data_IF_049570474853
#
_entry.id   IF_049570474853
#
_cell.length_a   1.000
_cell.length_b   1.000
_cell.length_c   1.000
_cell.angle_alpha   90.00
_cell.angle_beta   90.00
_cell.angle_gamma   90.00
#
_symmetry.space_group_name_H-M   'P 1'
#
loop_
_entity.id
_entity.type
_entity.pdbx_description
1 polymer ?
#
# COMPACT_ATOMS: atom_id res chain seq x y z
N UNK A 1 -29.96 -5.16 56.80
CA UNK A 1 -29.46 -4.00 55.60
C UNK A 1 -28.30 -3.96 54.99
N UNK A 2 -28.49 -5.48 54.19
CA UNK A 2 -27.08 -5.41 53.17
C UNK A 2 -27.07 -5.97 52.09
N UNK A 3 -28.37 -5.63 51.22
CA UNK A 3 -28.84 -5.74 49.42
C UNK A 3 -28.63 -4.32 49.05
N UNK A 4 -28.30 -3.09 49.28
CA UNK A 4 -27.66 -1.77 48.98
C UNK A 4 -26.98 -1.60 48.27
N UNK A 5 -25.54 -2.26 48.98
CA UNK A 5 -24.16 -2.05 48.39
C UNK A 5 -23.79 -2.70 47.28
N UNK A 6 -24.19 -4.17 47.29
CA UNK A 6 -23.97 -4.92 46.53
C UNK A 6 -24.29 -4.13 44.97
N UNK A 7 -25.51 -4.10 44.75
CA UNK A 7 -26.60 -3.66 43.42
C UNK A 7 -25.54 -2.29 42.95
N UNK A 8 -24.87 -1.16 43.96
CA UNK A 8 -24.25 0.00 43.24
C UNK A 8 -22.71 -0.71 42.84
N UNK A 9 -22.15 -1.39 43.57
CA UNK A 9 -20.88 -1.88 43.13
C UNK A 9 -20.64 -2.58 41.94
N UNK A 10 -21.90 -3.28 41.82
CA UNK A 10 -21.72 -3.67 40.20
C UNK A 10 -22.02 -3.07 39.26
N UNK A 11 -23.03 -2.11 39.04
CA UNK A 11 -23.65 -1.06 37.71
C UNK A 11 -22.19 -0.32 37.74
N UNK A 12 -21.47 0.41 39.09
CA UNK A 12 -20.05 0.83 38.64
C UNK A 12 -18.81 0.37 38.01
N UNK A 13 -18.77 -1.06 37.85
CA UNK A 13 -17.94 -2.05 37.43
C UNK A 13 -18.14 -1.85 36.03
N UNK A 14 -19.51 -2.87 35.60
CA UNK A 14 -19.55 -2.21 34.32
C UNK A 14 -19.71 -1.53 33.49
N UNK A 15 -19.94 -0.02 34.13
CA UNK A 15 -19.70 1.17 33.85
C UNK A 15 -18.41 1.29 32.82
N UNK A 16 -17.71 1.59 34.14
CA UNK A 16 -16.45 1.60 34.08
C UNK A 16 -15.29 0.47 32.73
N UNK A 17 -16.18 -1.09 32.95
CA UNK A 17 -15.11 -1.66 32.44
C UNK A 17 -15.97 -1.27 30.69
N UNK A 18 -16.88 -0.76 30.37
CA UNK A 18 -17.58 -0.67 29.12
C UNK A 18 -16.60 0.82 28.69
N UNK A 19 -16.35 2.05 29.35
CA UNK A 19 -15.99 2.92 29.31
C UNK A 19 -14.60 2.70 28.59
N UNK A 20 -13.74 1.60 29.64
CA UNK A 20 -12.37 1.04 28.99
C UNK A 20 -12.24 0.51 27.60
N UNK A 21 -13.50 -0.63 27.54
CA UNK A 21 -13.33 -0.89 25.98
C UNK A 21 -14.00 0.25 24.80
N UNK A 22 -14.39 1.22 25.20
CA UNK A 22 -14.59 1.81 24.21
C UNK A 22 -13.30 3.03 23.94
N UNK A 23 -12.52 3.17 24.52
CA UNK A 23 -11.27 3.77 24.84
C UNK A 23 -10.13 3.26 24.17
N UNK A 24 -10.25 1.81 24.04
CA UNK A 24 -9.18 1.00 23.51
C UNK A 24 -9.43 0.67 22.39
N UNK A 25 -11.06 0.90 21.79
CA UNK A 25 -11.16 1.16 20.77
C UNK A 25 -10.88 1.77 19.16
N UNK A 26 -11.26 2.98 19.88
CA UNK A 26 -10.94 4.48 19.41
C UNK A 26 -9.96 4.75 19.40
N UNK A 27 -8.58 4.31 20.36
CA UNK A 27 -6.96 4.36 20.19
C UNK A 27 -6.70 3.40 19.23
N UNK A 28 -7.29 2.60 18.41
CA UNK A 28 -6.62 1.53 17.42
C UNK A 28 -6.81 1.86 16.14
N UNK A 29 -7.75 2.94 16.16
CA UNK A 29 -7.91 3.51 14.42
C UNK A 29 -7.10 4.44 14.15
N UNK A 30 -5.92 5.00 14.72
CA UNK A 30 -4.31 5.68 14.22
C UNK A 30 -3.70 5.02 13.28
N UNK A 31 -4.09 4.96 12.40
CA UNK A 31 -3.36 3.67 11.55
C UNK A 31 -2.31 5.34 10.75
N UNK A 32 -0.98 4.69 11.08
CA UNK A 32 0.02 5.48 10.55
C UNK A 32 0.13 5.29 9.44
N UNK A 33 -0.06 5.79 8.12
CA UNK A 33 0.02 5.85 7.23
C UNK A 33 1.76 6.06 6.85
N UNK A 34 2.73 5.42 7.07
CA UNK A 34 3.72 5.75 6.74
C UNK A 34 3.79 5.89 4.86
N UNK A 35 4.42 7.42 4.24
CA UNK A 35 4.58 8.14 3.26
C UNK A 35 5.51 7.09 2.65
N UNK A 36 5.03 6.03 1.59
CA UNK A 36 5.98 5.49 1.06
C UNK A 36 7.45 6.35 0.16
N UNK A 37 8.63 5.73 0.70
CA UNK A 37 9.61 6.21 0.03
C UNK A 37 9.82 6.13 -1.49
N UNK A 38 9.55 4.91 -2.00
CA UNK A 38 10.02 4.47 -3.24
C UNK A 38 8.22 3.67 -3.66
N UNK A 39 8.08 4.04 -4.62
CA UNK A 39 6.79 3.36 -6.00
C UNK A 39 7.29 3.25 -6.98
N UNK A 40 6.64 1.70 -7.23
CA UNK A 40 6.86 1.09 -8.76
C UNK A 40 5.68 1.25 -9.42
N UNK A 41 6.43 1.28 -10.63
CA UNK A 41 5.20 1.02 -11.58
C UNK A 41 5.76 0.19 -12.46
N UNK A 42 4.58 0.06 -13.51
CA UNK A 42 4.62 -0.88 -14.42
C UNK A 42 3.43 -0.70 -15.39
N UNK A 43 4.16 -0.86 -16.63
CA UNK A 43 3.64 -0.54 -17.47
C UNK A 43 3.61 -1.60 -18.38
N UNK A 44 2.44 -2.50 -18.84
CA UNK A 44 2.74 -3.49 -19.78
C UNK A 44 2.46 -3.26 -21.03
N UNK A 45 3.02 -4.08 -21.84
CA UNK A 45 2.76 -3.85 -23.23
C UNK A 45 3.87 -3.08 -23.68
N UNK A 46 4.39 -2.16 -22.88
CA UNK A 46 5.42 -1.04 -23.19
C UNK A 46 6.64 -1.92 -23.68
N UNK A 47 7.46 -1.78 -24.13
CA UNK A 47 9.07 -1.76 -24.56
C UNK A 47 10.39 -0.49 -23.75
N UNK A 48 9.17 0.99 -23.93
CA UNK A 48 10.45 1.76 -23.29
C UNK A 48 9.40 2.69 -22.79
N UNK A 49 9.45 3.73 -21.59
CA UNK A 49 8.79 4.29 -20.34
C UNK A 49 7.89 5.13 -21.50
N UNK A 50 6.82 5.20 -21.11
CA UNK A 50 5.75 6.38 -21.81
C UNK A 50 6.43 8.04 -21.09
N UNK A 51 6.11 8.80 -21.98
CA UNK A 51 5.89 10.32 -21.31
C UNK A 51 4.39 11.06 -21.24
N UNK A 52 3.75 10.35 -20.52
CA UNK A 52 2.81 10.14 -20.52
C UNK A 52 2.35 10.48 -18.86
N UNK A 53 1.52 11.11 -18.06
CA UNK A 53 1.77 11.33 -16.84
C UNK A 53 1.44 9.92 -15.89
N UNK A 54 2.01 9.74 -14.55
CA UNK A 54 1.58 8.82 -14.13
C UNK A 54 0.68 8.50 -13.49
N UNK A 55 0.33 7.01 -13.41
CA UNK A 55 -1.03 7.05 -13.09
C UNK A 55 -1.63 6.21 -12.19
N UNK A 56 -1.72 5.90 -11.32
CA UNK A 56 -2.01 5.14 -9.73
C UNK A 56 -2.43 4.26 -9.92
N UNK A 57 -2.86 3.19 -11.63
CA UNK A 57 -3.53 2.31 -11.42
C UNK A 57 -2.13 1.78 -11.95
N UNK A 58 -0.92 2.10 -12.53
CA UNK A 58 0.60 1.42 -12.59
C UNK A 58 1.38 1.23 -11.24
N UNK A 59 1.00 1.39 -10.48
CA UNK A 59 1.40 1.36 -9.14
C UNK A 59 1.73 -0.56 -8.95
N UNK A 60 2.57 -1.03 -8.62
CA UNK A 60 2.84 -2.14 -8.58
C UNK A 60 3.52 -2.51 -7.12
N UNK A 61 3.88 -1.32 -6.31
CA UNK A 61 4.00 -1.48 -5.03
C UNK A 61 4.76 -0.39 -4.68
N UNK A 62 4.95 -0.75 -2.84
CA UNK A 62 5.53 0.17 -2.56
C UNK A 62 6.82 -0.33 -1.71
N UNK A 63 7.94 0.66 -1.27
CA UNK A 63 9.30 0.12 -0.59
C UNK A 63 9.83 1.23 -0.06
N UNK A 64 10.81 0.61 0.91
CA UNK A 64 11.11 1.75 1.69
C UNK A 64 12.85 1.98 1.29
N UNK A 65 13.07 1.14 0.09
CA UNK A 65 14.49 1.64 0.02
C UNK A 65 14.76 1.44 -1.86
N UNK A 66 15.57 2.19 -2.45
CA UNK A 66 15.55 2.31 -4.11
C UNK A 66 16.01 0.87 -4.56
N UNK A 67 16.94 -0.21 -3.73
CA UNK A 67 17.19 -1.34 -4.18
C UNK A 67 16.61 -2.44 -3.78
N UNK A 68 15.45 -2.04 -2.88
CA UNK A 68 14.01 -2.44 -2.59
C UNK A 68 12.91 -2.71 -4.12
N UNK A 69 12.97 -1.54 -4.47
CA UNK A 69 12.20 -1.14 -5.58
C UNK A 69 12.95 -2.04 -6.81
N UNK A 70 14.05 -1.47 -7.27
CA UNK A 70 15.24 -1.98 -8.13
C UNK A 70 15.15 -3.44 -8.29
N UNK A 71 15.31 -4.15 -7.11
CA UNK A 71 15.36 -5.59 -7.14
C UNK A 71 14.02 -6.46 -7.64
N UNK A 72 12.99 -5.68 -7.14
CA UNK A 72 11.80 -6.35 -7.28
C UNK A 72 11.82 -6.10 -9.19
N UNK A 73 11.73 -4.65 -9.50
CA UNK A 73 11.40 -4.71 -10.86
C UNK A 73 12.82 -5.55 -11.54
N UNK A 74 13.69 -5.95 -11.41
CA UNK A 74 14.42 -6.78 -12.29
C UNK A 74 14.11 -8.41 -12.01
N UNK A 75 13.52 -8.64 -10.97
CA UNK A 75 13.01 -9.78 -11.01
C UNK A 75 11.67 -10.15 -11.24
N UNK A 76 10.79 -9.43 -11.34
CA UNK A 76 9.64 -9.37 -12.04
C UNK A 76 10.18 -9.64 -13.82
N UNK A 77 10.59 -8.40 -14.29
CA UNK A 77 11.26 -8.65 -15.65
C UNK A 77 12.11 -9.84 -16.26
N UNK A 78 13.04 -10.72 -15.02
CA UNK A 78 13.34 -11.73 -15.54
C UNK A 78 12.24 -12.97 -15.49
N UNK A 79 10.99 -12.86 -14.73
CA UNK A 79 9.60 -14.11 -15.19
C UNK A 79 9.02 -13.70 -16.13
N UNK A 80 8.85 -12.34 -16.75
CA UNK A 80 8.08 -12.13 -18.03
C UNK A 80 8.97 -12.59 -18.89
N UNK A 81 10.30 -12.44 -19.04
CA UNK A 81 11.16 -12.76 -20.01
C UNK A 81 11.21 -14.27 -19.94
N UNK A 82 11.28 -14.76 -18.83
CA UNK A 82 11.06 -16.72 -18.95
C UNK A 82 10.03 -17.22 -18.99
N UNK A 83 8.26 -16.68 -19.27
CA UNK A 83 7.64 -17.49 -20.09
C UNK A 83 7.07 -17.76 -18.28
N UNK A 84 7.52 -17.81 -17.86
CA UNK A 84 7.03 -18.28 -16.08
C UNK A 84 5.62 -17.32 -15.15
N UNK A 85 5.27 -16.27 -16.12
CA UNK A 85 4.31 -15.37 -15.19
C UNK A 85 3.32 -16.29 -15.69
N UNK A 86 2.73 -17.13 -14.66
CA UNK A 86 0.89 -17.58 -14.40
C UNK A 86 0.53 -16.92 -13.46
N UNK A 87 0.55 -15.59 -13.19
CA UNK A 87 -0.31 -14.80 -12.54
C UNK A 87 -1.52 -14.08 -13.03
N UNK A 88 -1.62 -14.04 -14.17
CA UNK A 88 -2.43 -13.15 -15.24
C UNK A 88 -3.56 -14.12 -15.73
N UNK A 89 -4.11 -14.09 -15.57
CA UNK A 89 -4.82 -15.19 -16.61
C UNK A 89 -5.62 -14.94 -18.05
N UNK A 90 -4.54 -13.71 -18.88
CA UNK A 90 -4.97 -13.34 -20.35
C UNK A 90 -4.00 -13.55 -21.07
N UNK A 91 -3.42 -15.47 -21.60
CA UNK A 91 -2.54 -15.90 -21.77
C UNK A 91 -2.46 -15.27 -23.54
N UNK A 92 -2.23 -13.78 -23.87
CA UNK A 92 -2.77 -13.62 -25.27
C UNK A 92 -1.46 -12.31 -25.05
N UNK A 93 -0.66 -12.06 -24.25
CA UNK A 93 0.25 -10.61 -24.24
C UNK A 93 1.58 -11.21 -24.28
N UNK A 94 2.36 -11.50 -24.68
CA UNK A 94 3.60 -11.38 -25.06
C UNK A 94 4.44 -10.60 -23.47
N UNK A 95 4.85 -10.90 -22.76
CA UNK A 95 4.74 -10.97 -21.21
C UNK A 95 6.32 -9.42 -21.27
N UNK A 96 5.76 -8.37 -21.89
CA UNK A 96 6.59 -7.25 -22.61
C UNK A 96 6.55 -5.98 -21.51
N UNK A 97 6.68 -5.49 -20.67
CA UNK A 97 6.54 -4.57 -20.11
C UNK A 97 7.92 -4.12 -19.18
N UNK A 98 7.40 -2.31 -18.97
CA UNK A 98 8.45 -1.86 -18.55
C UNK A 98 8.22 -0.95 -16.91
N UNK A 99 9.48 -1.28 -16.41
CA UNK A 99 9.53 -1.00 -14.69
C UNK A 99 10.13 0.50 -14.37
N UNK A 100 9.80 1.36 -13.81
CA UNK A 100 10.09 2.19 -13.20
C UNK A 100 9.78 2.53 -11.45
N UNK A 101 10.49 2.93 -10.93
CA UNK A 101 11.09 3.36 -9.44
C UNK A 101 10.88 4.82 -9.43
N UNK A 102 10.12 5.93 -8.39
CA UNK A 102 9.72 6.54 -8.23
C UNK A 102 10.00 7.03 -6.62
N UNK A 103 10.07 8.04 -6.58
CA UNK A 103 10.64 8.75 -5.06
C UNK A 103 9.75 9.58 -4.16
N UNK A 104 8.91 9.45 -3.50
CA UNK A 104 8.31 10.60 -2.64
C UNK A 104 7.17 10.84 -3.62
N UNK A 105 6.19 10.00 -4.44
CA UNK A 105 5.59 9.98 -5.43
C UNK A 105 3.97 10.39 -4.67
N UNK A 106 3.41 11.63 -4.98
CA UNK A 106 2.21 11.93 -4.12
C UNK A 106 0.93 12.29 -5.77
N UNK A 107 0.34 12.67 -5.00
CA UNK A 107 -1.21 13.01 -5.76
C UNK A 107 -1.11 14.42 -5.88
N UNK A 108 -1.27 15.27 -7.45
CA UNK A 108 -1.45 16.29 -6.83
C UNK A 108 -3.14 16.83 -7.65
N UNK A 109 -3.64 17.91 -7.22
CA UNK A 109 -4.88 18.36 -7.14
C UNK A 109 -5.44 18.29 -8.72
N UNK A 110 -4.66 17.50 -9.64
CA UNK A 110 -5.48 17.00 -10.91
C UNK A 110 -5.67 14.95 -10.52
N UNK A 111 -5.41 14.63 -9.46
CA UNK A 111 -5.31 13.32 -9.47
C UNK A 111 -4.38 12.70 -10.33
N UNK A 112 -3.12 13.48 -11.02
CA UNK A 112 -1.87 13.04 -10.96
C UNK A 112 -0.97 12.79 -10.20
N UNK A 113 -0.12 11.40 -10.22
CA UNK A 113 1.12 11.26 -9.53
C UNK A 113 2.58 12.14 -9.71
N UNK A 114 2.98 12.38 -8.97
CA UNK A 114 4.23 13.77 -9.12
C UNK A 114 5.06 12.97 -8.11
N UNK A 115 6.59 12.84 -8.60
CA UNK A 115 7.43 11.91 -8.16
C UNK A 115 8.05 13.22 -8.09
N UNK A 116 9.49 13.01 -6.55
CA UNK A 116 10.31 14.16 -6.74
C UNK A 116 11.43 13.26 -8.02
N UNK A 117 11.69 12.25 -7.51
CA UNK A 117 13.02 11.84 -8.67
C UNK A 117 12.11 10.06 -9.05
N UNK A 118 12.25 9.80 -10.24
CA UNK A 118 12.23 8.55 -11.39
C UNK A 118 13.34 8.37 -11.65
N UNK A 119 13.81 6.82 -11.59
CA UNK A 119 14.98 5.95 -11.61
C UNK A 119 14.32 4.53 -12.01
N UNK A 120 15.10 4.27 -13.19
CA UNK A 120 15.09 2.54 -13.78
C UNK A 120 15.28 1.62 -13.26
#
# INVERSE_FOLDING_TARGET
MNGIAQSCYHSAKVRCSLAMLVICLTLGLSGCTKTPEWTLFYYPELSVLPDAPLQPDTINGYYDTLEQCQSKAHGLQRLTRSGMNGFDSDANRNGAGVYQCGQQCELNDQSVLICKQLTQ
#
